data_IF_100560617665
#
_entry.id   IF_100560617665
#
_cell.length_a   1.000
_cell.length_b   1.000
_cell.length_c   1.000
_cell.angle_alpha   90.00
_cell.angle_beta   90.00
_cell.angle_gamma   90.00
#
_symmetry.space_group_name_H-M   'P 1'
#
loop_
_entity.id
_entity.type
_entity.pdbx_description
1 polymer ?
#
# COMPACT_ATOMS: atom_id res chain seq x y z
N UNK A 1 -19.87 -19.22 8.88
CA UNK A 1 -18.30 -18.86 9.50
C UNK A 1 -18.71 -17.94 10.82
N UNK A 2 -19.47 -16.87 10.84
CA UNK A 2 -19.61 -16.74 12.39
C UNK A 2 -20.58 -17.20 13.25
N UNK A 3 -20.95 -18.21 13.21
CA UNK A 3 -21.77 -19.16 13.96
C UNK A 3 -20.79 -20.03 14.94
N UNK A 4 -20.04 -20.97 13.65
CA UNK A 4 -18.86 -21.27 13.83
C UNK A 4 -17.70 -20.82 15.16
N UNK A 5 -17.81 -19.29 14.74
CA UNK A 5 -16.72 -18.52 15.79
C UNK A 5 -17.57 -18.68 17.04
N UNK A 6 -18.44 -18.36 16.93
CA UNK A 6 -19.21 -18.43 18.28
C UNK A 6 -19.68 -19.69 18.96
N UNK A 7 -19.73 -20.25 18.62
CA UNK A 7 -19.76 -22.15 19.30
C UNK A 7 -18.45 -22.55 19.79
N UNK A 8 -17.17 -22.03 18.89
CA UNK A 8 -15.84 -22.18 19.28
C UNK A 8 -15.08 -21.31 19.51
N UNK A 9 -15.19 -20.59 20.90
CA UNK A 9 -14.51 -20.30 21.85
C UNK A 9 -12.91 -19.60 21.67
N UNK A 10 -12.41 -20.81 21.05
CA UNK A 10 -11.03 -20.95 21.64
C UNK A 10 -10.33 -20.73 20.04
N UNK A 11 -10.99 -20.17 18.95
CA UNK A 11 -11.01 -19.68 17.53
C UNK A 11 -10.77 -17.76 17.70
N UNK A 12 -9.23 -17.51 18.39
CA UNK A 12 -9.05 -16.12 17.85
C UNK A 12 -8.83 -15.69 17.07
N UNK A 13 -8.27 -16.44 15.86
CA UNK A 13 -7.97 -15.55 14.41
C UNK A 13 -8.37 -16.76 13.47
N UNK A 14 -8.43 -15.87 12.15
CA UNK A 14 -8.58 -16.74 10.98
C UNK A 14 -8.08 -18.44 10.34
N UNK A 15 -6.55 -18.15 11.17
CA UNK A 15 -5.57 -19.22 10.83
C UNK A 15 -5.99 -20.16 12.22
N UNK A 16 -6.61 -19.97 13.27
CA UNK A 16 -7.39 -20.95 14.12
C UNK A 16 -8.16 -21.48 13.63
N UNK A 17 -8.87 -20.68 13.36
CA UNK A 17 -10.47 -21.30 12.46
C UNK A 17 -10.35 -22.00 11.34
N UNK A 18 -9.28 -21.80 10.42
CA UNK A 18 -8.60 -22.45 9.30
C UNK A 18 -8.81 -23.87 10.01
N UNK A 19 -7.67 -24.22 10.63
CA UNK A 19 -6.86 -25.09 10.62
C UNK A 19 -8.07 -26.05 11.95
N UNK A 20 -8.46 -25.79 12.79
CA UNK A 20 -9.62 -26.28 13.42
C UNK A 20 -10.59 -26.61 12.66
N UNK A 21 -10.72 -26.11 11.76
CA UNK A 21 -11.98 -26.90 10.91
C UNK A 21 -11.34 -27.80 9.81
N UNK A 22 -9.83 -27.49 9.25
CA UNK A 22 -9.61 -29.01 8.78
C UNK A 22 -9.10 -30.04 9.46
N UNK A 23 -8.85 -30.08 10.74
CA UNK A 23 -8.34 -31.43 11.37
C UNK A 23 -10.07 -31.81 11.93
N UNK A 24 -10.78 -30.89 12.18
CA UNK A 24 -12.10 -31.58 12.83
C UNK A 24 -13.49 -31.93 11.37
N UNK A 25 -12.87 -32.20 10.20
CA UNK A 25 -13.81 -32.35 9.07
C UNK A 25 -14.69 -33.18 9.43
N UNK A 26 -14.37 -34.48 9.64
CA UNK A 26 -15.50 -35.78 10.31
C UNK A 26 -16.49 -35.16 11.06
N UNK A 27 -16.43 -34.14 12.02
CA UNK A 27 -17.80 -34.01 12.42
C UNK A 27 -18.17 -32.81 12.34
N UNK A 28 -17.48 -31.84 11.24
CA UNK A 28 -18.58 -30.33 11.20
C UNK A 28 -18.76 -30.52 9.57
N UNK A 29 -18.39 -30.99 8.49
CA UNK A 29 -18.51 -31.49 6.94
C UNK A 29 -18.59 -30.41 6.14
N UNK A 30 -18.08 -28.88 6.98
CA UNK A 30 -17.92 -27.62 6.29
C UNK A 30 -16.51 -27.80 4.91
N UNK A 31 -16.60 -27.28 4.12
CA UNK A 31 -15.59 -27.19 2.71
C UNK A 31 -14.89 -25.94 2.56
N UNK A 32 -13.65 -25.81 2.58
CA UNK A 32 -13.00 -24.40 2.52
C UNK A 32 -12.49 -24.33 1.27
N UNK A 33 -12.92 -23.50 0.56
CA UNK A 33 -12.98 -23.63 -1.08
C UNK A 33 -11.49 -22.70 -1.50
N UNK A 34 -10.73 -22.39 -2.53
CA UNK A 34 -9.92 -21.66 -2.61
C UNK A 34 -9.47 -21.04 -4.24
N UNK A 35 -9.32 -19.74 -4.53
CA UNK A 35 -9.31 -19.11 -5.30
C UNK A 35 -7.83 -18.37 -5.73
N UNK A 36 -7.26 -18.97 -6.91
CA UNK A 36 -5.93 -18.47 -7.20
C UNK A 36 -6.09 -17.18 -8.53
N UNK A 37 -5.70 -16.28 -8.28
CA UNK A 37 -5.86 -15.16 -9.17
C UNK A 37 -4.44 -15.05 -9.86
N UNK A 38 -4.63 -15.25 -11.40
CA UNK A 38 -3.47 -15.05 -11.96
C UNK A 38 -2.96 -13.27 -12.31
N UNK A 39 -3.91 -12.81 -12.51
CA UNK A 39 -3.69 -11.16 -12.83
C UNK A 39 -4.62 -10.07 -11.38
N UNK A 40 -4.06 -8.75 -11.42
CA UNK A 40 -4.08 -8.71 -10.60
C UNK A 40 -3.17 -8.59 -8.96
N UNK A 41 -3.23 -7.55 -8.35
CA UNK A 41 -2.24 -7.51 -7.27
C UNK A 41 -2.83 -7.64 -6.01
N UNK A 42 -2.02 -8.21 -4.89
CA UNK A 42 -3.33 -8.46 -3.72
C UNK A 42 -1.72 -8.78 -2.82
N UNK A 43 -1.55 -7.97 -1.94
CA UNK A 43 -0.81 -8.07 -0.81
C UNK A 43 -1.60 -7.79 0.62
N UNK A 44 -0.97 -8.29 1.69
CA UNK A 44 -1.50 -7.37 3.16
C UNK A 44 -0.06 -7.13 4.01
N UNK A 45 0.33 -5.82 4.57
CA UNK A 45 1.50 -5.52 5.60
C UNK A 45 1.47 -6.13 6.72
N UNK A 46 2.23 -6.55 7.31
CA UNK A 46 1.90 -7.38 8.04
C UNK A 46 3.83 -6.96 8.95
N UNK A 47 5.04 -5.79 8.69
CA UNK A 47 5.80 -6.00 9.30
C UNK A 47 6.58 -4.64 8.41
N UNK A 48 7.82 -4.20 8.42
CA UNK A 48 8.23 -2.78 8.21
C UNK A 48 8.54 -3.89 6.83
N UNK A 49 9.40 -4.54 6.81
CA UNK A 49 9.66 -5.25 5.35
C UNK A 49 8.63 -4.91 4.55
N UNK A 50 7.24 -5.90 4.96
CA UNK A 50 6.22 -5.97 3.99
C UNK A 50 5.76 -4.21 3.29
N UNK A 51 5.71 -3.78 4.65
CA UNK A 51 5.61 -2.14 4.19
C UNK A 51 6.23 -0.87 2.79
N UNK A 52 7.77 -1.65 3.18
CA UNK A 52 8.22 -0.95 2.44
C UNK A 52 8.14 -1.30 0.91
N UNK A 53 8.52 -2.67 0.84
CA UNK A 53 7.75 -3.41 -0.48
C UNK A 53 6.39 -3.21 -0.90
N UNK A 54 5.30 -3.27 -0.42
CA UNK A 54 4.35 -3.10 -0.62
C UNK A 54 4.00 -1.25 -0.94
N UNK A 55 4.74 -0.38 -0.25
CA UNK A 55 5.19 1.09 -0.22
C UNK A 55 5.44 1.40 -2.27
N UNK A 56 6.68 0.52 -1.95
CA UNK A 56 7.09 0.43 -3.04
C UNK A 56 6.64 0.30 -4.62
N UNK A 57 6.05 -0.70 -4.37
CA UNK A 57 5.17 -1.62 -5.42
C UNK A 57 3.84 -0.26 -5.86
N UNK A 58 3.19 -0.02 -4.60
CA UNK A 58 2.75 1.11 -5.11
C UNK A 58 2.64 2.18 -5.69
N UNK A 59 4.05 2.53 -5.45
CA UNK A 59 4.61 3.62 -6.83
C UNK A 59 5.34 3.73 -7.75
N UNK A 60 5.60 2.51 -7.92
CA UNK A 60 5.69 1.77 -9.30
C UNK A 60 4.21 1.22 -9.85
N UNK A 61 2.81 1.86 -9.71
CA UNK A 61 2.09 1.21 -10.12
C UNK A 61 1.53 -0.19 -10.20
N UNK A 62 1.98 -1.21 -9.58
CA UNK A 62 1.84 -2.52 -9.61
C UNK A 62 0.05 -2.76 -9.46
N UNK A 63 -0.23 -2.02 -8.09
CA UNK A 63 -0.99 -2.04 -7.67
C UNK A 63 -2.60 -0.93 -8.41
N UNK A 64 -2.21 -0.81 -10.29
CA UNK A 64 -3.69 -0.10 -10.79
C UNK A 64 -4.58 -0.87 -10.80
N UNK A 65 -5.48 0.15 -10.86
CA UNK A 65 -5.63 1.74 -11.17
C UNK A 65 -5.63 2.03 -10.18
N UNK A 66 -5.52 1.43 -9.12
CA UNK A 66 -5.38 2.10 -7.40
C UNK A 66 -3.80 3.02 -7.62
N UNK A 67 -4.23 4.33 -7.42
CA UNK A 67 -2.49 4.93 -7.44
C UNK A 67 -2.31 6.25 -6.89
N UNK A 68 -1.50 6.82 -6.72
CA UNK A 68 -1.29 8.29 -6.21
C UNK A 68 -2.10 9.65 -6.60
N UNK A 69 -1.97 9.08 -7.78
CA UNK A 69 -2.99 10.80 -8.94
C UNK A 69 -4.01 10.53 -8.90
N UNK A 70 -4.82 8.93 -9.05
CA UNK A 70 -5.98 9.40 -9.25
C UNK A 70 -6.84 9.42 -8.49
N UNK A 71 -6.24 9.87 -7.20
CA UNK A 71 -6.71 10.32 -5.81
C UNK A 71 -8.66 9.88 -5.60
N UNK A 72 -8.07 8.45 -5.59
CA UNK A 72 -9.63 7.62 -5.21
C UNK A 72 -10.05 8.06 -3.74
N UNK A 73 -9.37 8.56 -2.86
CA UNK A 73 -9.68 9.09 -1.81
C UNK A 73 -10.15 10.67 -1.90
N UNK A 74 -11.94 10.92 -1.72
CA UNK A 74 -12.38 12.05 -1.81
C UNK A 74 -12.15 13.20 -0.94
N UNK A 75 -10.97 13.67 -0.74
CA UNK A 75 -10.39 14.33 0.05
C UNK A 75 -10.64 16.22 -0.75
N UNK A 76 -10.96 16.69 -0.91
CA UNK A 76 -10.74 18.47 -1.92
C UNK A 76 -9.18 18.60 -1.40
N UNK A 77 -8.77 19.13 -2.45
CA UNK A 77 -7.47 19.31 -2.36
C UNK A 77 -5.85 18.51 -2.62
N UNK A 78 -6.29 17.15 -2.74
CA UNK A 78 -5.18 15.79 -3.01
C UNK A 78 -4.88 16.05 -4.55
N UNK A 79 -4.96 17.37 -5.35
CA UNK A 79 -3.80 17.08 -6.53
C UNK A 79 -3.16 16.60 -6.22
N UNK A 80 -2.33 15.84 -7.40
CA UNK A 80 -0.91 15.02 -7.49
C UNK A 80 -0.64 14.69 -9.03
N UNK A 81 0.46 15.75 -9.43
CA UNK A 81 0.93 15.51 -10.71
C UNK A 81 1.61 14.04 -11.15
N UNK A 82 1.63 13.45 -11.89
CA UNK A 82 2.09 12.35 -12.39
C UNK A 82 3.35 12.38 -13.51
N UNK A 83 4.54 12.52 -13.34
CA UNK A 83 5.42 12.76 -14.40
C UNK A 83 5.94 11.47 -14.65
N UNK A 84 7.23 11.63 -15.49
CA UNK A 84 7.96 10.45 -16.32
C UNK A 84 9.14 9.49 -14.86
N UNK A 85 9.22 8.36 -15.21
CA UNK A 85 10.29 7.86 -13.86
C UNK A 85 9.38 7.85 -12.78
N UNK A 86 8.02 7.62 -12.66
CA UNK A 86 6.92 7.29 -11.41
C UNK A 86 7.41 8.50 -10.52
N UNK A 87 7.71 9.76 -10.60
CA UNK A 87 7.84 10.67 -10.21
C UNK A 87 6.60 11.76 -10.00
N UNK A 88 5.86 11.67 -8.58
CA UNK A 88 4.60 12.17 -7.76
C UNK A 88 4.58 13.45 -7.03
N UNK A 89 4.15 14.67 -7.83
CA UNK A 89 4.30 15.78 -6.72
C UNK A 89 2.83 16.45 -6.39
N UNK A 90 2.59 16.94 -5.25
CA UNK A 90 1.47 17.44 -4.85
C UNK A 90 1.74 18.64 -4.60
N UNK A 91 0.22 20.01 -4.85
CA UNK A 91 0.21 21.22 -4.62
C UNK A 91 1.41 21.86 -3.47
N UNK A 92 2.57 22.93 -4.05
CA UNK A 92 3.04 23.65 -3.24
C UNK A 92 4.85 23.17 -2.76
N UNK A 93 5.22 22.20 -3.60
CA UNK A 93 6.59 21.76 -3.75
C UNK A 93 7.34 22.63 -4.15
N UNK A 94 8.55 23.05 -3.44
CA UNK A 94 9.25 23.81 -4.03
C UNK A 94 10.89 22.73 -3.86
N UNK A 95 11.41 22.71 -4.94
CA UNK A 95 12.79 22.03 -5.50
C UNK A 95 13.24 23.01 -5.88
N UNK A 96 14.74 23.19 -4.77
CA UNK A 96 16.01 24.04 -4.90
C UNK A 96 16.68 23.45 -6.35
N UNK A 97 17.57 24.84 -6.49
CA UNK A 97 18.37 24.77 -7.68
C UNK A 97 19.48 23.34 -7.81
N UNK A 98 19.86 22.71 -8.42
CA UNK A 98 20.62 21.34 -8.72
C UNK A 98 19.69 20.10 -8.26
N UNK A 99 18.87 20.08 -7.59
CA UNK A 99 18.37 19.14 -7.06
C UNK A 99 17.49 18.25 -8.21
N UNK A 100 17.62 17.03 -8.11
CA UNK A 100 17.18 16.03 -9.00
C UNK A 100 16.52 14.71 -8.69
N UNK A 101 14.95 14.67 -8.75
CA UNK A 101 14.14 13.43 -9.24
C UNK A 101 13.82 12.21 -9.62
N UNK A 102 14.92 11.50 -8.94
CA UNK A 102 15.54 10.12 -10.37
C UNK A 102 14.47 9.18 -10.69
N UNK A 103 13.58 8.35 -9.75
CA UNK A 103 12.96 7.79 -10.06
C UNK A 103 12.03 7.19 -8.92
N UNK A 104 10.88 7.07 -8.95
CA UNK A 104 10.29 6.33 -8.12
C UNK A 104 10.03 7.35 -7.13
N UNK A 105 9.84 8.32 -7.35
CA UNK A 105 9.16 9.70 -5.66
C UNK A 105 8.18 10.21 -5.76
N UNK A 106 7.57 10.14 -4.33
CA UNK A 106 6.53 11.19 -4.35
C UNK A 106 6.36 11.99 -3.12
N UNK A 107 6.46 12.92 -3.54
CA UNK A 107 6.46 14.44 -2.66
C UNK A 107 5.42 15.06 -2.59
N UNK A 108 4.52 15.07 -1.27
CA UNK A 108 3.60 15.56 -0.33
C UNK A 108 3.39 17.19 -0.69
N UNK A 109 2.82 17.78 -0.64
CA UNK A 109 1.98 19.05 -0.39
C UNK A 109 2.99 19.76 0.49
N UNK A 110 3.40 21.19 0.06
CA UNK A 110 3.65 22.08 0.78
C UNK A 110 5.20 21.33 1.48
N UNK A 111 5.97 21.03 0.85
CA UNK A 111 7.11 20.24 0.79
C UNK A 111 8.51 20.93 0.37
N UNK A 112 9.61 21.69 1.03
CA UNK A 112 10.10 22.13 0.68
C UNK A 112 11.26 21.63 0.03
N UNK A 113 12.09 20.74 -0.74
CA UNK A 113 13.79 20.69 -0.62
C UNK A 113 14.50 21.48 -1.23
N UNK A 114 15.94 21.33 -0.28
CA UNK A 114 16.95 22.26 -0.62
C UNK A 114 17.57 22.16 -1.77
N UNK A 115 18.70 22.77 -2.01
CA UNK A 115 19.89 22.47 -2.86
C UNK A 115 20.20 21.63 -3.55
N UNK A 116 21.12 21.10 -4.44
CA UNK A 116 21.71 19.43 -4.62
C UNK A 116 21.58 18.48 -3.97
N UNK A 117 20.52 18.27 -3.85
CA UNK A 117 19.44 17.11 -3.46
C UNK A 117 19.31 15.78 -4.38
N UNK A 118 19.32 14.82 -4.17
CA UNK A 118 19.21 13.33 -4.80
C UNK A 118 18.12 12.21 -4.52
N UNK A 119 16.98 12.78 -5.07
CA UNK A 119 15.87 11.65 -4.15
C UNK A 119 15.55 10.34 -5.21
N UNK A 120 15.77 9.34 -4.70
CA UNK A 120 15.35 8.48 -5.71
C UNK A 120 14.46 6.92 -4.78
N UNK A 121 13.52 6.51 -5.24
CA UNK A 121 13.03 5.19 -4.07
C UNK A 121 12.33 5.19 -3.11
N UNK A 122 11.76 6.70 -3.23
CA UNK A 122 11.43 7.53 -1.89
C UNK A 122 10.34 8.06 -1.48
N UNK A 123 9.39 7.99 -0.25
CA UNK A 123 8.63 8.64 -0.44
C UNK A 123 8.05 10.13 0.97
N UNK A 124 8.28 10.99 0.31
CA UNK A 124 8.35 12.08 1.13
C UNK A 124 7.18 12.62 1.28
N UNK A 125 6.62 12.79 2.81
CA UNK A 125 5.25 13.85 3.37
C UNK A 125 5.09 15.30 2.96
N UNK A 126 3.63 15.49 3.36
CA UNK A 126 3.28 16.77 3.48
C UNK A 126 4.10 17.69 4.42
N UNK A 127 4.49 18.96 4.33
CA UNK A 127 4.77 19.68 5.24
C UNK A 127 6.37 19.45 5.40
N UNK A 128 6.92 19.04 4.76
CA UNK A 128 8.13 18.58 5.09
C UNK A 128 9.20 19.58 4.71
N UNK A 129 10.40 19.90 5.33
CA UNK A 129 11.82 20.27 5.00
C UNK A 129 12.96 19.15 5.18
N UNK A 130 14.06 19.61 3.69
CA UNK A 130 14.57 19.04 3.29
C UNK A 130 15.83 19.21 3.03
#
# INVERSE_FOLDING_TARGET
VAELFTDNFDYQTKNDFVRGLLVNEEILGNQIHMHVTKDGYGARVSNLLMYDTVSSDMIRRWIYPITPEANFADQEGQSCTHSRHNVYREPGVSLGHGSQMEENVLIGRNTVIGANCTISNTVIGANCVI
#
